data_IF_595434442091
#
_entry.id   IF_595434442091
#
_cell.length_a   1.000
_cell.length_b   1.000
_cell.length_c   1.000
_cell.angle_alpha   90.00
_cell.angle_beta   90.00
_cell.angle_gamma   90.00
#
_symmetry.space_group_name_H-M   'P 1'
#
loop_
_entity.id
_entity.type
_entity.pdbx_description
1 polymer ?
#
# COMPACT_ATOMS: atom_id res chain seq x y z
N UNK A 1 -12.91 -4.57 -71.51
CA UNK A 1 -12.02 -5.53 -70.65
C UNK A 1 -11.38 -4.98 -70.03
N UNK A 2 -10.66 -4.64 -68.80
CA UNK A 2 -10.24 -4.17 -67.75
C UNK A 2 -10.62 -4.07 -66.13
N UNK A 3 -10.10 -4.70 -65.59
CA UNK A 3 -11.03 -4.63 -64.02
C UNK A 3 -9.38 -4.63 -63.17
N UNK A 4 -9.53 -4.38 -62.18
CA UNK A 4 -7.85 -4.21 -61.01
C UNK A 4 -8.89 -5.25 -59.66
N UNK A 5 -8.87 -6.58 -59.52
CA UNK A 5 -8.77 -7.30 -58.23
C UNK A 5 -8.48 -6.77 -57.04
N UNK A 6 -9.50 -6.13 -56.37
CA UNK A 6 -8.94 -6.85 -54.72
C UNK A 6 -8.59 -7.73 -54.12
N UNK A 7 -7.45 -7.29 -53.36
CA UNK A 7 -6.68 -8.20 -52.37
C UNK A 7 -7.77 -8.09 -51.69
N UNK A 8 -8.36 -9.34 -51.69
CA UNK A 8 -9.26 -9.55 -49.85
C UNK A 8 -8.16 -10.28 -49.06
N UNK A 9 -8.32 -9.53 -48.01
CA UNK A 9 -6.94 -9.81 -46.66
C UNK A 9 -8.29 -10.65 -45.96
N UNK A 10 -7.50 -11.95 -46.13
CA UNK A 10 -8.40 -12.42 -45.00
C UNK A 10 -8.84 -12.15 -44.01
N UNK A 11 -10.33 -11.74 -43.55
CA UNK A 11 -11.20 -11.45 -42.13
C UNK A 11 -10.95 -12.91 -41.14
N UNK A 12 -10.11 -12.54 -40.56
CA UNK A 12 -10.12 -13.90 -39.50
C UNK A 12 -11.63 -13.58 -38.76
N UNK A 13 -12.60 -14.77 -38.96
CA UNK A 13 -13.77 -15.07 -38.63
C UNK A 13 -13.72 -15.22 -37.25
N UNK A 14 -13.45 -13.77 -36.03
CA UNK A 14 -14.16 -14.06 -35.13
C UNK A 14 -15.33 -14.79 -34.74
N UNK A 15 -15.48 -16.12 -34.68
CA UNK A 15 -16.61 -16.66 -33.49
C UNK A 15 -16.04 -17.97 -32.47
N UNK A 16 -16.34 -17.09 -31.55
CA UNK A 16 -16.83 -17.91 -30.23
C UNK A 16 -18.03 -17.61 -29.52
N UNK A 17 -18.73 -18.28 -29.52
CA UNK A 17 -20.19 -18.84 -28.92
C UNK A 17 -20.11 -17.99 -27.52
N UNK A 18 -21.25 -17.11 -27.15
CA UNK A 18 -21.83 -16.83 -25.95
C UNK A 18 -22.24 -17.76 -24.79
N UNK A 19 -22.17 -18.41 -25.23
CA UNK A 19 -22.26 -20.07 -24.03
C UNK A 19 -21.04 -20.27 -23.51
N UNK A 20 -19.64 -19.88 -23.56
CA UNK A 20 -18.72 -20.58 -22.81
C UNK A 20 -18.66 -19.57 -21.60
N UNK A 21 -19.48 -18.45 -21.84
CA UNK A 21 -19.35 -17.84 -20.31
C UNK A 21 -19.79 -18.28 -19.28
N UNK A 22 -20.84 -19.31 -19.16
CA UNK A 22 -21.05 -19.98 -17.99
C UNK A 22 -20.33 -20.54 -16.99
N UNK A 23 -19.37 -21.32 -18.39
CA UNK A 23 -18.09 -22.40 -17.73
C UNK A 23 -17.03 -22.05 -17.11
N UNK A 24 -16.48 -20.56 -17.49
CA UNK A 24 -15.08 -19.73 -16.50
C UNK A 24 -16.14 -19.28 -15.67
N UNK A 25 -15.15 -19.72 -14.03
CA UNK A 25 -15.77 -18.31 -13.44
C UNK A 25 -15.62 -16.57 -13.88
N UNK A 26 -16.89 -16.08 -13.48
CA UNK A 26 -16.22 -14.64 -14.44
C UNK A 26 -14.92 -13.89 -14.86
N UNK A 27 -15.27 -13.92 -16.14
CA UNK A 27 -13.88 -13.41 -17.04
C UNK A 27 -13.09 -12.30 -15.93
N UNK A 28 -13.95 -11.50 -15.11
CA UNK A 28 -13.05 -10.76 -14.25
C UNK A 28 -12.95 -11.34 -13.00
N UNK A 29 -12.74 -12.69 -12.66
CA UNK A 29 -12.11 -12.97 -11.63
C UNK A 29 -10.66 -13.67 -11.94
N UNK A 30 -10.97 -14.06 -13.48
CA UNK A 30 -9.51 -14.61 -14.21
C UNK A 30 -8.55 -13.37 -14.30
N UNK A 31 -8.87 -12.07 -15.12
CA UNK A 31 -8.40 -11.08 -14.91
C UNK A 31 -7.74 -10.44 -13.77
N UNK A 32 -8.18 -10.43 -12.60
CA UNK A 32 -7.92 -10.25 -11.04
C UNK A 32 -7.12 -11.12 -10.99
N UNK A 33 -6.91 -12.23 -10.94
CA UNK A 33 -5.69 -13.06 -10.69
C UNK A 33 -4.66 -13.58 -11.54
N UNK A 34 -4.62 -13.03 -12.88
CA UNK A 34 -3.75 -12.62 -14.07
C UNK A 34 -3.13 -11.09 -13.35
N UNK A 35 -3.86 -10.41 -13.03
CA UNK A 35 -3.13 -9.23 -12.31
C UNK A 35 -2.30 -9.02 -11.28
N UNK A 36 -3.04 -9.93 -10.06
CA UNK A 36 -2.48 -10.36 -9.28
C UNK A 36 -1.42 -11.03 -9.04
N UNK A 37 -1.06 -11.89 -10.02
CA UNK A 37 -0.01 -12.71 -10.07
C UNK A 37 1.41 -12.14 -11.51
N UNK A 38 0.61 -10.86 -12.09
CA UNK A 38 1.74 -10.32 -12.84
C UNK A 38 1.63 -11.16 -14.27
N UNK A 39 0.68 -11.79 -14.80
CA UNK A 39 0.91 -12.41 -15.92
C UNK A 39 0.36 -11.57 -16.84
N UNK A 40 1.36 -10.97 -17.17
CA UNK A 40 1.11 -9.69 -18.67
C UNK A 40 0.36 -10.44 -20.00
N UNK A 41 1.25 -11.39 -20.22
CA UNK A 41 0.38 -11.94 -21.44
C UNK A 41 -0.90 -12.11 -21.22
N UNK A 42 -1.47 -13.14 -20.23
CA UNK A 42 -2.51 -12.95 -20.35
C UNK A 42 -3.66 -11.90 -20.09
N UNK A 43 -3.51 -10.74 -19.18
CA UNK A 43 -4.04 -9.65 -19.42
C UNK A 43 -3.69 -9.03 -21.19
N UNK A 44 -2.78 -8.70 -21.61
CA UNK A 44 -2.96 -8.68 -22.98
C UNK A 44 -3.55 -9.44 -23.85
N UNK A 45 -3.81 -11.07 -23.54
CA UNK A 45 -5.23 -11.67 -24.59
C UNK A 45 -6.36 -11.18 -23.94
N UNK A 46 -6.81 -10.84 -22.38
CA UNK A 46 -7.91 -10.53 -22.13
C UNK A 46 -8.13 -9.06 -22.68
N UNK A 47 -7.73 -8.35 -22.72
CA UNK A 47 -8.04 -6.98 -23.37
C UNK A 47 -8.39 -7.47 -24.40
N UNK A 48 -7.56 -7.70 -25.20
CA UNK A 48 -7.87 -7.77 -26.77
C UNK A 48 -8.98 -8.75 -27.38
N UNK A 49 -9.91 -9.31 -26.50
CA UNK A 49 -10.60 -10.67 -27.23
C UNK A 49 -12.05 -9.72 -25.41
N UNK A 50 -12.10 -9.34 -24.58
CA UNK A 50 -12.66 -9.36 -23.59
C UNK A 50 -12.45 -7.65 -23.28
N UNK A 51 -12.89 -6.63 -23.50
CA UNK A 51 -12.18 -5.49 -23.39
C UNK A 51 -13.09 -4.79 -22.27
N UNK A 52 -14.62 -5.23 -21.69
CA UNK A 52 -15.81 -5.04 -21.45
C UNK A 52 -15.33 -4.98 -19.69
N UNK A 53 -14.68 -5.87 -19.37
CA UNK A 53 -15.07 -6.60 -18.24
C UNK A 53 -13.72 -6.38 -16.89
N UNK A 54 -13.18 -5.18 -17.15
CA UNK A 54 -12.32 -4.82 -16.36
C UNK A 54 -12.73 -3.36 -15.63
N UNK A 55 -12.35 -3.34 -14.52
CA UNK A 55 -12.54 -1.70 -13.52
C UNK A 55 -11.57 -1.40 -12.84
N UNK A 56 -11.51 -0.33 -12.17
CA UNK A 56 -10.35 0.11 -11.18
C UNK A 56 -9.87 -1.18 -10.32
N UNK A 57 -10.60 -1.63 -9.59
CA UNK A 57 -9.99 -3.02 -8.78
C UNK A 57 -8.98 -3.68 -9.45
N UNK A 58 -8.87 -4.09 -10.76
CA UNK A 58 -7.64 -4.74 -11.54
C UNK A 58 -6.37 -4.07 -11.66
N UNK A 59 -6.58 -2.79 -11.38
CA UNK A 59 -5.03 -1.74 -11.19
C UNK A 59 -4.98 -1.82 -9.88
N UNK A 60 -5.69 -1.90 -9.00
CA UNK A 60 -5.39 -1.48 -7.36
C UNK A 60 -5.02 -2.86 -7.10
N UNK A 61 -5.64 -4.01 -7.53
CA UNK A 61 -4.77 -5.43 -7.02
C UNK A 61 -3.63 -5.45 -7.84
N UNK A 62 -3.65 -5.37 -9.04
CA UNK A 62 -2.09 -5.35 -9.29
C UNK A 62 -1.09 -4.40 -8.98
N UNK A 63 -1.45 -3.38 -8.48
CA UNK A 63 -0.47 -1.69 -7.59
C UNK A 63 -0.19 -2.81 -6.23
N UNK A 64 -1.23 -2.98 -5.28
CA UNK A 64 -0.80 -3.91 -4.35
C UNK A 64 -0.40 -5.32 -3.80
N UNK A 65 -0.25 -5.54 -5.28
CA UNK A 65 0.38 -6.89 -5.57
C UNK A 65 2.26 -6.46 -6.21
N UNK A 66 2.16 -5.21 -6.28
CA UNK A 66 3.70 -4.76 -6.85
C UNK A 66 4.09 -4.96 -7.79
N UNK A 67 2.74 -5.69 -9.04
CA UNK A 67 3.01 -5.84 -10.51
C UNK A 67 3.26 -4.46 -11.57
N UNK A 68 4.33 -4.13 -11.58
CA UNK A 68 4.84 -2.64 -12.33
C UNK A 68 4.21 -3.18 -13.91
N UNK A 69 4.77 -4.07 -13.95
CA UNK A 69 4.49 -4.56 -15.66
C UNK A 69 3.25 -4.41 -15.95
N UNK A 70 2.19 -4.85 -15.57
CA UNK A 70 1.01 -5.34 -15.52
C UNK A 70 0.27 -4.15 -15.36
N UNK A 71 0.63 -3.20 -14.17
CA UNK A 71 0.22 -2.01 -13.78
C UNK A 71 0.08 -0.83 -14.89
N UNK A 72 1.40 -0.73 -15.86
CA UNK A 72 2.15 -0.18 -16.95
C UNK A 72 1.18 -0.48 -18.27
N UNK A 73 1.14 -1.68 -18.29
CA UNK A 73 0.29 -2.35 -19.74
C UNK A 73 -1.33 -1.83 -19.49
N UNK A 74 -1.87 -2.30 -18.11
CA UNK A 74 -3.45 -1.76 -17.85
C UNK A 74 -3.24 -0.14 -18.35
N UNK A 75 -2.38 0.48 -17.31
CA UNK A 75 -2.79 2.18 -17.71
C UNK A 75 -2.33 2.41 -19.30
N UNK A 76 -1.33 1.80 -19.92
CA UNK A 76 -1.65 2.11 -21.24
C UNK A 76 -2.51 1.93 -22.15
N UNK A 77 -3.51 1.18 -21.90
CA UNK A 77 -4.48 0.70 -22.30
C UNK A 77 -5.96 1.10 -22.12
N UNK A 78 -5.94 1.39 -21.03
CA UNK A 78 -7.18 1.77 -20.40
C UNK A 78 -7.54 3.22 -20.05
N UNK A 79 -8.64 3.55 -19.60
CA UNK A 79 -9.14 5.02 -19.28
C UNK A 79 -9.69 4.93 -17.66
N UNK A 80 -10.17 3.78 -17.65
CA UNK A 80 -10.95 3.38 -15.69
C UNK A 80 -10.05 4.14 -14.25
N UNK A 81 -8.56 3.87 -14.84
CA UNK A 81 -8.03 4.76 -14.20
C UNK A 81 -7.67 3.60 -12.88
N UNK A 82 -7.20 4.36 -11.73
CA UNK A 82 -7.14 3.34 -10.12
C UNK A 82 -7.53 4.16 -8.85
N UNK A 83 -7.85 3.44 -7.71
CA UNK A 83 -8.82 4.24 -6.73
C UNK A 83 -7.43 4.82 -5.70
N UNK A 84 -7.54 5.15 -4.74
CA UNK A 84 -6.69 5.25 -3.46
C UNK A 84 -6.00 3.96 -2.91
N UNK A 85 -6.78 2.93 -3.25
CA UNK A 85 -6.66 1.50 -2.84
C UNK A 85 -5.36 1.19 -3.35
N UNK A 86 -4.75 1.45 -4.71
CA UNK A 86 -3.52 0.95 -5.11
C UNK A 86 -2.69 1.29 -4.62
N UNK A 87 -2.59 2.98 -4.34
CA UNK A 87 -1.55 3.01 -3.41
C UNK A 87 -1.34 3.23 -2.17
N UNK A 88 -2.71 2.59 -1.21
CA UNK A 88 -2.79 1.96 -0.08
C UNK A 88 -1.62 0.57 0.32
N UNK A 89 -2.30 0.32 -0.88
CA UNK A 89 -2.00 -1.90 -1.30
C UNK A 89 -0.74 -1.46 -1.37
N UNK A 90 0.06 -0.64 -2.54
CA UNK A 90 1.16 -0.59 -2.35
C UNK A 90 2.35 -0.49 -1.59
N UNK A 91 1.86 0.97 -0.62
CA UNK A 91 2.36 1.05 0.49
C UNK A 91 2.35 0.18 1.76
N UNK A 92 1.40 -0.58 1.86
CA UNK A 92 1.23 -1.22 3.20
C UNK A 92 1.78 -2.96 2.75
N UNK A 93 2.31 -3.63 1.60
CA UNK A 93 3.49 -4.34 1.37
C UNK A 93 4.29 -4.01 0.69
N UNK A 94 4.73 -2.58 0.75
CA UNK A 94 6.05 -2.79 0.71
C UNK A 94 6.86 -2.07 -0.76
N UNK A 95 6.00 -1.92 -2.23
CA UNK A 95 6.43 -1.86 -3.17
C UNK A 95 6.72 -0.20 -3.63
N UNK A 96 7.60 -0.12 -3.36
CA UNK A 96 8.17 1.66 -3.17
C UNK A 96 8.14 1.41 -5.18
N UNK A 97 8.50 0.94 -5.57
CA UNK A 97 8.71 1.40 -7.55
C UNK A 97 7.02 1.04 -7.74
N UNK A 98 6.17 0.73 -7.12
CA UNK A 98 4.89 0.68 -7.65
C UNK A 98 4.05 2.11 -7.06
N UNK A 99 4.56 2.45 -5.49
CA UNK A 99 4.35 3.68 -4.78
C UNK A 99 4.71 5.10 -5.83
N UNK A 100 6.17 4.67 -6.24
CA UNK A 100 6.59 5.77 -7.24
C UNK A 100 5.88 6.24 -8.39
N UNK A 101 5.46 5.01 -9.36
CA UNK A 101 5.04 4.76 -10.03
C UNK A 101 3.68 5.46 -10.22
N UNK A 102 3.01 5.20 -9.70
CA UNK A 102 1.44 5.67 -9.44
C UNK A 102 1.34 7.04 -8.42
N UNK A 103 2.16 7.87 -7.83
CA UNK A 103 2.40 8.79 -7.75
C UNK A 103 2.81 10.09 -8.95
N UNK A 104 3.42 9.73 -9.62
CA UNK A 104 4.08 9.87 -11.02
C UNK A 104 3.23 10.31 -12.18
N UNK A 105 2.41 9.01 -12.02
CA UNK A 105 1.15 9.39 -13.56
C UNK A 105 -0.20 8.85 -12.77
N UNK A 106 -0.69 8.92 -11.93
CA UNK A 106 -2.08 8.51 -11.51
C UNK A 106 -1.97 9.50 -9.97
N UNK A 107 -2.81 10.75 -10.25
CA UNK A 107 -3.04 11.74 -9.27
C UNK A 107 -4.16 11.15 -8.63
N UNK A 108 -5.07 10.78 -8.64
CA UNK A 108 -6.45 9.76 -8.46
C UNK A 108 -5.97 9.24 -7.04
N UNK A 109 -4.96 8.56 -6.94
CA UNK A 109 -4.62 7.29 -6.16
C UNK A 109 -4.02 8.29 -4.91
N UNK A 110 -3.32 9.02 -4.84
CA UNK A 110 -3.00 10.06 -4.06
C UNK A 110 -3.69 10.46 -2.54
N UNK A 111 -3.09 9.55 -1.54
CA UNK A 111 -3.98 9.39 -0.45
C UNK A 111 -2.89 9.48 1.26
N UNK A 112 -3.20 10.41 2.03
CA UNK A 112 -2.53 10.38 3.22
C UNK A 112 -2.38 9.12 3.92
N UNK A 113 -3.89 8.16 3.50
CA UNK A 113 -3.87 6.55 4.23
C UNK A 113 -2.80 6.02 4.24
N UNK A 114 -1.88 6.01 2.87
CA UNK A 114 -0.81 4.97 2.51
C UNK A 114 0.13 5.48 3.38
N UNK A 115 0.24 6.37 3.89
CA UNK A 115 1.23 7.04 5.08
C UNK A 115 1.44 5.86 6.34
N UNK A 116 0.29 5.78 6.80
CA UNK A 116 0.16 5.16 7.83
C UNK A 116 -0.10 3.56 7.92
N UNK A 117 -0.69 3.43 6.72
CA UNK A 117 -0.51 1.75 5.85
C UNK A 117 0.59 1.47 5.70
N UNK A 118 2.00 2.38 5.15
CA UNK A 118 3.53 2.06 5.35
C UNK A 118 3.71 1.89 6.23
N UNK A 119 3.23 2.48 7.26
CA UNK A 119 4.06 2.22 8.39
C UNK A 119 3.72 1.06 9.37
N UNK A 120 2.21 1.10 9.48
CA UNK A 120 1.83 -0.53 9.86
C UNK A 120 2.05 -1.81 9.12
N UNK A 121 2.78 -1.81 7.55
CA UNK A 121 3.68 -2.40 7.00
C UNK A 121 4.96 -2.69 7.43
N UNK A 122 5.21 -1.96 8.43
CA UNK A 122 7.13 -1.29 8.60
C UNK A 122 8.01 -0.47 7.17
N UNK A 123 7.08 -0.16 6.34
CA UNK A 123 7.96 0.41 4.89
C UNK A 123 8.25 1.97 5.29
N UNK A 124 9.01 1.91 5.84
CA UNK A 124 9.58 3.45 6.76
C UNK A 124 9.98 4.24 5.37
N UNK A 125 10.72 3.72 4.57
CA UNK A 125 11.39 3.99 3.20
C UNK A 125 10.06 4.61 2.66
N UNK A 126 9.18 4.11 2.32
CA UNK A 126 8.10 4.68 1.33
C UNK A 126 7.15 5.92 2.34
N UNK A 127 7.12 5.83 3.51
CA UNK A 127 6.68 6.22 4.59
C UNK A 127 7.49 7.75 4.49
N UNK A 128 8.55 7.74 4.99
CA UNK A 128 9.20 8.91 4.59
C UNK A 128 9.17 9.54 3.25
N UNK A 129 9.71 8.81 2.23
CA UNK A 129 9.11 9.70 0.70
C UNK A 129 7.22 10.11 0.46
N UNK A 130 6.60 9.42 0.88
CA UNK A 130 5.42 10.02 0.70
C UNK A 130 4.96 11.22 1.90
N UNK A 131 5.72 11.50 2.76
CA UNK A 131 5.91 12.23 3.82
C UNK A 131 6.22 13.99 2.95
N UNK A 132 7.90 13.11 2.60
CA UNK A 132 8.37 14.38 1.67
C UNK A 132 7.58 15.01 0.78
N UNK A 133 7.05 14.26 0.08
CA UNK A 133 5.88 14.71 -1.16
C UNK A 133 4.76 15.53 -0.80
N UNK A 134 4.18 14.99 0.41
CA UNK A 134 2.96 15.55 0.59
C UNK A 134 3.60 16.13 2.43
N UNK A 135 3.89 17.13 2.41
CA UNK A 135 4.17 18.01 3.71
C UNK A 135 3.18 18.60 4.31
N UNK A 136 1.61 18.91 3.30
CA UNK A 136 0.01 19.57 4.48
C UNK A 136 -0.04 18.48 5.03
N UNK A 137 -0.09 16.63 5.05
CA UNK A 137 -0.14 15.46 5.43
C UNK A 137 0.58 15.66 6.83
N UNK A 138 1.58 16.07 7.11
CA UNK A 138 1.99 16.14 7.96
C UNK A 138 0.82 16.90 9.61
N UNK A 139 0.20 17.45 8.94
CA UNK A 139 -0.58 18.46 9.79
C UNK A 139 -2.14 17.32 10.00
N UNK A 140 -2.57 17.27 8.75
CA UNK A 140 -3.51 16.53 8.83
C UNK A 140 -4.13 15.17 9.37
N UNK A 141 -2.72 14.30 9.11
CA UNK A 141 -2.65 12.68 9.65
C UNK A 141 -2.82 13.09 11.26
N UNK A 142 -2.61 14.41 12.17
CA UNK A 142 -2.74 14.80 13.27
C UNK A 142 -3.93 15.71 13.78
N UNK A 143 -4.66 15.72 12.97
CA UNK A 143 -5.75 16.73 13.30
C UNK A 143 -6.88 15.65 14.00
N UNK A 144 -6.91 15.04 14.45
CA UNK A 144 -7.72 13.76 15.12
C UNK A 144 -6.48 13.07 16.09
N UNK A 145 -7.38 12.14 17.21
CA UNK A 145 -6.37 11.69 18.36
C UNK A 145 -4.90 11.01 17.87
N UNK A 146 -3.97 11.78 17.58
CA UNK A 146 -2.95 11.05 17.19
C UNK A 146 -2.69 9.60 17.70
N UNK A 147 -2.47 9.66 18.93
CA UNK A 147 -2.58 8.52 19.74
C UNK A 147 -3.10 7.14 19.38
N UNK A 148 -4.00 7.41 19.53
CA UNK A 148 -4.81 5.90 19.03
C UNK A 148 -4.48 5.64 17.50
N UNK A 149 -4.49 6.25 16.50
CA UNK A 149 -4.16 5.94 15.15
C UNK A 149 -2.54 5.39 15.00
N UNK A 150 -1.90 5.63 15.76
CA UNK A 150 -0.36 5.57 16.17
C UNK A 150 -0.31 4.59 17.22
N UNK A 151 -1.13 3.94 18.27
CA UNK A 151 -1.15 2.58 19.12
C UNK A 151 -1.24 1.58 18.87
N UNK A 152 -2.34 1.79 17.21
CA UNK A 152 -2.93 0.70 16.94
C UNK A 152 -1.60 0.44 15.68
N UNK A 153 -1.07 1.24 14.85
CA UNK A 153 -0.28 1.42 14.02
C UNK A 153 0.56 0.79 14.66
N UNK A 154 1.90 0.91 16.29
CA UNK A 154 2.87 0.43 16.55
C UNK A 154 2.37 -1.11 17.37
N UNK A 155 1.51 -1.68 17.82
CA UNK A 155 0.77 -2.49 17.96
C UNK A 155 0.70 -3.78 16.70
N UNK A 156 -0.18 -3.28 15.79
CA UNK A 156 -0.22 -4.24 14.36
C UNK A 156 1.16 -3.94 13.30
N UNK A 157 2.40 -3.03 14.08
CA UNK A 157 3.56 -3.41 13.08
C UNK A 157 4.25 -4.10 13.07
N UNK A 158 4.56 -5.11 11.98
CA UNK A 158 5.59 -5.71 11.92
C UNK A 158 6.73 -5.59 12.41
N UNK A 159 7.26 -4.41 13.04
CA UNK A 159 8.58 -3.41 13.21
C UNK A 159 8.15 -2.61 13.92
N UNK A 160 7.70 -2.72 15.23
CA UNK A 160 7.10 -1.81 16.32
C UNK A 160 8.48 -1.13 16.33
N UNK A 161 9.53 -1.11 17.24
CA UNK A 161 10.94 -0.40 17.59
C UNK A 161 11.27 0.65 16.20
N UNK A 162 11.20 -0.52 15.04
CA UNK A 162 11.78 0.85 14.18
C UNK A 162 10.75 2.07 13.74
N UNK A 163 9.39 1.82 13.95
CA UNK A 163 8.31 2.42 13.43
C UNK A 163 8.77 3.58 14.88
N UNK A 164 8.67 3.32 16.39
CA UNK A 164 9.28 4.23 17.17
C UNK A 164 9.85 4.87 16.92
N UNK A 165 11.52 4.77 16.48
CA UNK A 165 12.94 5.01 16.15
C UNK A 165 12.21 6.45 15.07
N UNK A 166 11.51 5.85 14.20
CA UNK A 166 10.80 6.88 12.82
C UNK A 166 10.07 7.93 13.41
N UNK A 167 9.86 8.00 14.29
CA UNK A 167 8.58 8.43 14.85
C UNK A 167 9.22 9.73 15.59
N UNK A 168 10.85 9.00 16.73
CA UNK A 168 11.35 10.18 17.44
C UNK A 168 12.06 10.58 16.20
N UNK A 169 12.46 10.44 14.95
CA UNK A 169 13.30 11.62 14.35
C UNK A 169 12.51 12.07 13.45
N UNK A 170 11.04 11.68 12.87
CA UNK A 170 10.00 12.17 12.25
C UNK A 170 8.44 12.74 12.73
N UNK A 171 8.49 12.59 14.17
CA UNK A 171 7.62 13.52 14.75
C UNK A 171 8.33 13.41 16.15
N UNK A 172 8.99 14.28 16.83
CA UNK A 172 9.54 14.47 17.99
C UNK A 172 8.37 14.70 18.98
N UNK A 173 7.46 15.34 18.82
CA UNK A 173 6.33 15.92 19.93
C UNK A 173 5.65 14.84 19.67
N UNK A 174 5.31 13.97 19.34
CA UNK A 174 4.58 12.74 19.17
C UNK A 174 4.71 12.02 20.46
N UNK A 175 6.05 11.45 20.84
CA UNK A 175 6.72 11.10 22.15
C UNK A 175 6.12 11.81 22.89
N UNK A 176 4.96 12.32 23.77
CA UNK A 176 4.62 13.03 24.75
C UNK A 176 4.82 12.11 26.20
N UNK A 177 4.88 12.50 27.06
CA UNK A 177 5.29 11.62 28.48
C UNK A 177 3.90 10.57 28.31
N UNK A 178 3.13 11.12 28.14
CA UNK A 178 1.72 9.82 28.09
C UNK A 178 1.73 9.05 27.10
N UNK A 179 1.78 9.55 25.98
CA UNK A 179 2.26 8.00 25.09
C UNK A 179 3.23 7.18 25.46
N UNK A 180 4.28 7.90 25.99
CA UNK A 180 5.48 6.74 26.75
C UNK A 180 5.13 5.76 27.98
N UNK A 181 4.01 6.45 28.53
CA UNK A 181 4.05 6.00 29.85
C UNK A 181 2.55 4.63 29.20
N UNK A 182 1.89 4.88 28.08
CA UNK A 182 0.55 4.05 28.12
C UNK A 182 1.70 2.85 27.01
N UNK A 183 2.63 3.14 25.97
CA UNK A 183 3.14 2.21 25.62
C UNK A 183 3.88 1.17 26.21
N UNK A 184 5.03 1.98 27.28
CA UNK A 184 5.61 1.00 28.14
C UNK A 184 4.54 -0.02 29.12
N UNK A 185 3.31 0.84 29.68
CA UNK A 185 2.45 -0.11 30.51
C UNK A 185 1.88 -1.14 29.05
N UNK A 186 1.93 -1.12 28.36
CA UNK A 186 1.32 -1.95 27.13
C UNK A 186 2.24 -2.91 27.09
N UNK A 187 3.50 -2.90 26.79
CA UNK A 187 4.52 -3.76 26.67
C UNK A 187 4.81 -4.55 27.99
N UNK A 188 4.45 -3.76 29.28
CA UNK A 188 4.80 -5.24 30.45
C UNK A 188 3.73 -5.68 30.69
N UNK A 189 2.87 -5.63 30.15
CA UNK A 189 1.28 -6.10 30.53
C UNK A 189 1.56 -7.65 28.99
N UNK A 190 1.90 -6.99 27.63
CA UNK A 190 2.30 -8.06 26.84
C UNK A 190 3.36 -9.15 26.71
N UNK A 191 2.80 -9.98 27.68
CA UNK A 191 4.07 -11.48 27.48
C UNK A 191 5.72 -10.88 27.19
N UNK A 192 6.08 -10.26 28.60
CA UNK A 192 7.00 -9.41 28.36
C UNK A 192 8.55 -10.08 28.60
N UNK A 193 8.24 -12.03 28.27
CA UNK A 193 9.49 -12.62 27.75
C UNK A 193 9.77 -12.26 26.18
N UNK A 194 9.07 -12.07 25.55
CA UNK A 194 9.15 -11.72 24.04
C UNK A 194 10.81 -10.67 23.78
N UNK A 195 11.42 -11.10 22.80
CA UNK A 195 12.59 -10.51 22.67
C UNK A 195 12.63 -9.25 22.25
N UNK A 196 11.04 -8.77 21.22
CA UNK A 196 11.20 -7.83 21.12
C UNK A 196 10.22 -6.78 22.07
N UNK A 197 9.53 -7.37 23.32
CA UNK A 197 9.41 -5.83 24.32
C UNK A 197 10.52 -5.81 25.04
N UNK A 198 11.11 -6.82 25.14
CA UNK A 198 12.17 -6.42 25.91
C UNK A 198 13.65 -5.75 25.10
N UNK A 199 13.75 -5.49 24.31
CA UNK A 199 14.10 -4.58 23.34
C UNK A 199 13.72 -3.33 23.44
N UNK A 200 12.01 -3.01 23.33
CA UNK A 200 11.32 -1.79 23.48
C UNK A 200 11.49 -1.19 24.93
N UNK A 201 11.16 -2.45 25.78
CA UNK A 201 11.75 -1.53 27.37
C UNK A 201 12.61 -0.95 27.60
N UNK A 202 14.17 -2.08 26.87
CA UNK A 202 15.12 -1.42 27.51
C UNK A 202 15.34 0.23 26.90
N UNK A 203 15.34 0.52 25.84
CA UNK A 203 15.05 1.74 24.68
C UNK A 203 14.32 2.45 25.55
N UNK A 204 12.64 2.43 25.72
CA UNK A 204 11.96 3.39 26.86
C UNK A 204 12.55 3.83 28.19
N UNK A 205 13.31 2.69 28.32
CA UNK A 205 14.20 3.36 29.81
C UNK A 205 15.13 4.05 29.74
N UNK A 206 15.98 3.82 28.44
CA UNK A 206 17.50 4.96 28.67
C UNK A 206 17.06 5.71 27.86
N UNK A 207 15.96 6.08 27.08
CA UNK A 207 16.02 7.28 26.15
C UNK A 207 14.71 8.17 26.87
N UNK A 208 13.59 7.51 28.14
CA UNK A 208 12.93 7.88 28.39
C UNK A 208 12.59 7.41 29.71
N UNK A 209 13.22 7.62 30.57
CA UNK A 209 13.64 7.58 32.13
C UNK A 209 12.24 7.96 32.71
N UNK A 210 11.29 7.26 33.36
CA UNK A 210 10.57 7.31 34.47
C UNK A 210 11.14 8.52 35.69
N UNK A 211 10.47 9.32 35.23
CA UNK A 211 10.70 10.94 36.81
C UNK A 211 10.72 9.68 37.84
N UNK A 212 11.05 9.39 38.88
CA UNK A 212 10.94 8.90 39.94
C UNK A 212 12.44 9.14 40.65
N UNK A 213 13.24 10.12 41.14
CA UNK A 213 14.28 10.20 41.72
C UNK A 213 14.78 12.11 41.91
N UNK A 214 13.83 12.94 42.50
CA UNK A 214 14.07 14.02 43.10
C UNK A 214 13.30 13.61 44.31
N UNK A 215 14.05 12.61 45.13
CA UNK A 215 13.68 12.45 46.37
C UNK A 215 15.51 13.37 46.61
N UNK A 216 15.28 13.76 47.48
CA UNK A 216 16.48 15.07 48.70
C UNK A 216 17.73 14.47 48.45
N UNK A 217 18.88 15.02 48.20
CA UNK A 217 19.70 15.22 48.95
C UNK A 217 19.79 16.87 49.54
N UNK A 218 20.42 17.19 51.31
CA UNK A 218 19.74 17.82 51.78
C UNK A 218 20.72 19.13 51.54
#
# INVERSE_FOLDING_TARGET
MDGPGGYETVGLKRRRSNESFRLWGSAKDTLLRAAAGGHVHVLEWLQANHPEECDTDVMDVAAGRGRLAALKLLHANRNEGCSTDAMIGAAEYGHFETVRWLYENRPESHTCAAIVKAIRGGHLRIAYWLLKKFPDYRVRAFSGEPLRLMNDSIYSSRKPLETLLYLRVVYPESLTPRFIRTIRKDYEDSHPDRTTSKVILSWLNDDFPSTKATVAVA
#
